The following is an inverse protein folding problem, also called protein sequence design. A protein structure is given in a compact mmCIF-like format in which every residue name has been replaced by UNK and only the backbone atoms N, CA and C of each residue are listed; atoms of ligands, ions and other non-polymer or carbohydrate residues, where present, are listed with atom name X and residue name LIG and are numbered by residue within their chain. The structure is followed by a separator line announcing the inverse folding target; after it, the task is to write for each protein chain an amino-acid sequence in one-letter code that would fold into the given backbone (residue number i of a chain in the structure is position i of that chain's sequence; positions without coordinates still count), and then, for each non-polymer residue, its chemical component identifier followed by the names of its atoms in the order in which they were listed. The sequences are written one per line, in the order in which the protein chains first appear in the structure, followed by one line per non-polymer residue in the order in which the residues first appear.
data_IF_763326855491
#
_entry.id   IF_763326855491
#
_cell.length_a   1.000
_cell.length_b   1.000
_cell.length_c   1.000
_cell.angle_alpha   90.00
_cell.angle_beta   90.00
_cell.angle_gamma   90.00
#
_symmetry.space_group_name_H-M   'P 1'
#
loop_
_entity.id
_entity.type
_entity.pdbx_description
1 polymer ?
#
# COMPACT_ATOMS: atom_id res chain seq x y z
N UNK A 1 17.74 -8.57 -11.61
CA UNK A 1 16.75 -7.54 -11.00
C UNK A 1 16.40 -6.70 -12.21
N UNK A 2 16.73 -5.95 -12.92
CA UNK A 2 14.99 -5.15 -13.81
C UNK A 2 14.09 -6.41 -14.35
N UNK A 3 14.38 -7.61 -14.74
CA UNK A 3 13.32 -8.41 -15.02
C UNK A 3 12.15 -8.78 -14.05
N UNK A 4 12.46 -8.44 -12.40
CA UNK A 4 11.81 -8.93 -11.87
C UNK A 4 11.04 -7.21 -11.34
N UNK A 5 11.71 -6.15 -11.37
CA UNK A 5 10.70 -4.78 -11.66
C UNK A 5 10.36 -5.07 -12.49
N UNK A 6 10.43 -5.61 -14.30
CA UNK A 6 9.46 -5.60 -15.19
C UNK A 6 8.36 -6.39 -14.69
N UNK A 7 8.58 -7.39 -13.79
CA UNK A 7 7.15 -8.13 -13.65
C UNK A 7 6.84 -7.33 -12.17
N UNK A 8 7.06 -6.56 -11.64
CA UNK A 8 6.46 -6.56 -10.10
C UNK A 8 5.55 -4.85 -11.07
N UNK A 9 6.08 -4.31 -12.30
CA UNK A 9 5.54 -3.11 -12.92
C UNK A 9 4.32 -3.68 -13.30
N UNK A 10 4.40 -4.69 -14.24
CA UNK A 10 3.71 -5.10 -15.04
C UNK A 10 2.25 -5.89 -14.58
N UNK A 11 2.35 -6.38 -13.40
CA UNK A 11 1.35 -7.21 -12.71
C UNK A 11 0.95 -5.59 -11.57
N UNK A 12 1.26 -4.65 -11.31
CA UNK A 12 0.37 -3.39 -10.69
C UNK A 12 -0.16 -2.90 -12.03
N UNK A 13 -0.39 -2.85 -13.04
CA UNK A 13 -1.05 -1.78 -14.12
C UNK A 13 -1.66 -2.93 -14.80
N UNK A 14 -1.45 -3.94 -15.37
CA UNK A 14 -2.34 -4.74 -16.29
C UNK A 14 -2.86 -6.26 -15.18
N UNK A 15 -2.07 -6.57 -13.90
CA UNK A 15 -2.41 -7.76 -13.60
C UNK A 15 -1.88 -9.11 -14.38
N UNK A 16 -1.20 -9.30 -14.93
CA UNK A 16 -0.25 -9.95 -15.38
C UNK A 16 0.87 -9.89 -15.62
N UNK A 17 2.20 -11.22 -15.15
CA UNK A 17 3.26 -10.79 -15.22
C UNK A 17 4.05 -10.83 -16.70
N UNK A 18 3.30 -10.89 -18.04
CA UNK A 18 4.11 -11.13 -18.81
C UNK A 18 3.44 -9.40 -20.23
N UNK A 19 3.11 -8.19 -19.19
CA UNK A 19 2.38 -7.44 -20.17
C UNK A 19 3.36 -6.38 -20.64
N UNK A 20 3.64 -5.61 -21.33
CA UNK A 20 4.21 -4.54 -22.23
C UNK A 20 3.50 -3.29 -22.21
N UNK A 21 2.21 -3.13 -21.25
CA UNK A 21 1.47 -2.10 -21.81
C UNK A 21 1.97 -0.79 -20.79
N UNK A 22 1.67 0.79 -21.18
CA UNK A 22 2.30 1.85 -20.95
C UNK A 22 2.02 1.91 -19.04
N UNK A 23 2.87 2.34 -18.64
CA UNK A 23 2.37 2.40 -16.90
C UNK A 23 1.81 3.93 -16.87
N UNK A 24 0.94 4.21 -15.88
CA UNK A 24 0.27 5.30 -15.76
C UNK A 24 0.97 6.41 -14.45
N UNK A 25 1.86 5.79 -13.64
CA UNK A 25 3.09 6.53 -13.47
C UNK A 25 4.63 5.61 -13.41
N UNK A 26 5.58 6.41 -12.97
CA UNK A 26 6.92 5.94 -13.79
C UNK A 26 7.46 4.95 -12.41
N UNK A 27 8.48 3.54 -12.67
CA UNK A 27 8.22 2.87 -11.18
C UNK A 27 9.36 3.87 -10.40
N UNK A 28 10.43 4.84 -10.68
CA UNK A 28 11.17 5.95 -9.52
C UNK A 28 9.99 6.50 -9.03
N UNK A 29 8.83 7.15 -9.46
CA UNK A 29 7.82 7.32 -8.64
C UNK A 29 6.81 6.51 -7.48
N UNK A 30 6.75 5.32 -7.80
CA UNK A 30 6.00 4.56 -7.24
C UNK A 30 7.32 3.94 -6.11
N UNK A 31 8.52 3.86 -6.34
CA UNK A 31 9.14 3.56 -5.14
C UNK A 31 9.41 4.72 -4.21
N UNK A 32 8.87 5.85 -4.46
CA UNK A 32 9.30 6.95 -3.64
C UNK A 32 8.73 6.27 -1.99
N UNK A 33 8.89 7.11 -1.00
CA UNK A 33 8.64 6.54 0.01
C UNK A 33 6.69 7.39 -0.15
N UNK A 34 5.86 6.77 1.01
CA UNK A 34 4.55 7.35 1.04
C UNK A 34 4.71 8.75 1.37
N UNK A 35 5.63 9.32 2.17
CA UNK A 35 5.33 10.63 2.48
C UNK A 35 5.96 11.57 1.51
N UNK A 36 6.61 10.86 0.41
CA UNK A 36 6.92 11.67 -1.12
C UNK A 36 5.90 11.33 -2.23
N UNK A 37 5.06 10.59 -1.97
CA UNK A 37 4.10 10.76 -2.93
C UNK A 37 4.35 8.56 -3.82
N UNK A 38 5.16 8.43 -3.26
CA UNK A 38 4.93 6.98 -3.90
C UNK A 38 4.55 5.99 -3.26
N UNK A 39 4.28 4.45 -3.77
CA UNK A 39 3.42 3.69 -2.68
C UNK A 39 4.08 3.05 -1.55
N UNK A 40 5.68 3.15 -1.77
CA UNK A 40 6.53 2.76 -0.32
C UNK A 40 7.01 1.49 -1.22
N UNK A 41 7.10 0.95 -2.45
CA UNK A 41 7.89 0.01 -3.71
C UNK A 41 9.13 0.13 -3.67
N UNK A 42 10.34 -0.90 -2.87
CA UNK A 42 11.26 -0.70 -2.74
C UNK A 42 12.02 -1.12 -4.48
N UNK A 43 13.34 0.04 -4.42
CA UNK A 43 14.13 -0.12 -5.76
C UNK A 43 14.86 -1.47 -5.20
N UNK A 44 14.77 -2.47 -6.33
CA UNK A 44 15.51 -3.60 -5.96
C UNK A 44 17.29 -3.12 -6.05
N UNK A 45 17.10 -2.16 -7.26
CA UNK A 45 18.72 -1.82 -7.69
C UNK A 45 19.62 -1.13 -6.50
N UNK A 46 18.70 0.00 -5.55
CA UNK A 46 19.37 0.65 -4.38
C UNK A 46 19.47 0.09 -3.33
N UNK A 47 18.65 -0.92 -2.77
CA UNK A 47 18.36 -1.71 -1.76
C UNK A 47 19.61 -2.99 -1.97
N UNK A 48 19.95 -3.67 -3.09
CA UNK A 48 21.06 -4.77 -3.54
C UNK A 48 22.17 -3.46 -3.05
N UNK A 49 22.27 -2.49 -3.74
CA UNK A 49 23.49 -1.15 -3.03
C UNK A 49 23.51 -1.24 -1.81
N UNK A 50 22.29 -1.22 -0.73
CA UNK A 50 22.45 -0.84 0.27
C UNK A 50 22.41 -2.36 1.10
N UNK A 51 22.53 -2.96 0.50
CA UNK A 51 23.14 -4.23 1.17
C UNK A 51 24.55 -4.94 1.19
N UNK A 52 24.66 -5.01 -0.28
CA UNK A 52 26.10 -4.77 -0.41
C UNK A 52 26.81 -3.86 0.32
N UNK A 53 26.38 -2.38 0.78
CA UNK A 53 26.92 -1.52 2.14
C UNK A 53 26.90 -2.52 3.08
N UNK A 54 26.80 -3.54 3.23
CA UNK A 54 26.77 -4.21 4.84
C UNK A 54 27.75 -4.89 4.92
N UNK A 55 28.18 -5.54 3.59
CA UNK A 55 29.54 -6.17 3.31
C UNK A 55 30.24 -5.57 3.00
N UNK A 56 30.81 -4.15 2.82
CA UNK A 56 31.65 -3.22 2.35
C UNK A 56 31.76 -2.99 4.41
N UNK A 57 30.87 -2.49 4.92
CA UNK A 57 31.09 -2.24 6.22
C UNK A 57 31.48 -3.14 6.92
N UNK A 58 31.10 -4.64 7.61
CA UNK A 58 32.00 -6.00 7.68
C UNK A 58 33.32 -5.91 7.80
N UNK A 59 33.68 -5.52 6.13
CA UNK A 59 34.96 -4.95 5.97
C UNK A 59 35.90 -4.49 6.75
N UNK A 60 35.51 -3.61 6.80
CA UNK A 60 35.74 -2.09 7.42
C UNK A 60 35.84 -2.18 8.62
N UNK A 61 34.81 -2.54 9.67
CA UNK A 61 34.56 -2.95 11.18
C UNK A 61 35.07 -4.34 11.72
N UNK A 62 36.43 -4.73 10.21
CA UNK A 62 36.44 -6.71 10.64
C UNK A 62 36.10 -7.67 11.22
N UNK A 63 34.58 -7.15 11.19
CA UNK A 63 33.78 -8.04 11.51
C UNK A 63 33.80 -9.23 11.70
N UNK A 64 33.80 -10.27 12.74
CA UNK A 64 34.34 -11.55 12.98
C UNK A 64 33.20 -12.67 11.99
N UNK A 65 33.69 -12.83 10.83
CA UNK A 65 33.29 -13.73 9.78
C UNK A 65 34.17 -14.18 9.21
N UNK A 66 34.35 -15.57 8.72
CA UNK A 66 35.55 -16.15 8.39
C UNK A 66 36.04 -16.10 6.79
N UNK A 67 35.02 -15.10 6.36
CA UNK A 67 35.10 -14.75 5.03
C UNK A 67 35.89 -13.20 4.82
N UNK A 68 35.33 -12.30 5.97
CA UNK A 68 36.01 -11.27 6.32
C UNK A 68 37.57 -11.40 6.67
N UNK A 69 37.99 -12.21 7.50
CA UNK A 69 39.27 -12.62 7.47
C UNK A 69 40.19 -12.93 6.69
N UNK A 70 39.54 -13.39 5.48
CA UNK A 70 40.31 -14.40 4.54
C UNK A 70 40.01 -12.98 3.46
N UNK A 71 39.08 -12.02 3.26
CA UNK A 71 39.63 -11.13 2.82
C UNK A 71 40.70 -10.10 2.98
N UNK A 72 40.73 -10.05 4.57
CA UNK A 72 41.74 -9.42 4.86
C UNK A 72 43.13 -9.97 4.70
N UNK A 73 43.10 -11.56 5.37
CA UNK A 73 44.50 -12.33 4.83
C UNK A 73 45.16 -11.93 3.03
N UNK A 74 43.88 -12.31 2.19
CA UNK A 74 44.32 -12.36 1.26
C UNK A 74 44.72 -11.05 0.04
N UNK A 75 43.39 -10.30 0.19
CA UNK A 75 43.35 -9.42 -0.68
C UNK A 75 43.81 -8.18 -0.62
N UNK A 76 43.70 -7.64 1.23
CA UNK A 76 43.79 -6.58 1.84
C UNK A 76 45.68 -6.28 1.88
N UNK A 77 45.74 -7.83 2.74
CA UNK A 77 47.69 -8.04 3.10
C UNK A 77 47.97 -7.04 3.90
N UNK A 78 47.31 -6.29 5.27
CA UNK A 78 47.80 -5.25 6.26
C UNK A 78 47.28 -4.01 5.45
N UNK A 79 46.93 -3.91 4.03
CA UNK A 79 46.52 -2.43 4.42
C UNK A 79 45.35 -2.22 4.87
N UNK A 80 44.89 -1.03 4.52
CA UNK A 80 43.72 0.02 4.93
C UNK A 80 42.47 -0.68 3.93
N UNK A 81 41.64 -0.33 4.40
CA UNK A 81 40.28 -0.94 3.65
C UNK A 81 39.67 0.37 2.81
N UNK A 82 40.83 1.88 3.61
CA UNK A 82 39.72 3.22 2.92
C UNK A 82 41.26 3.69 1.80
N UNK A 83 42.36 2.95 2.16
CA UNK A 83 42.99 3.19 0.82
C UNK A 83 43.75 2.66 -0.37
N UNK A 84 43.15 1.10 -0.01
CA UNK A 84 43.30 0.24 -0.74
C UNK A 84 41.90 0.92 -2.05
N UNK A 85 43.31 0.30 -3.13
CA UNK A 85 42.15 0.44 -4.57
C UNK A 85 42.71 -1.05 -5.54
N UNK A 86 41.35 -1.43 -5.60
CA UNK A 86 41.48 -3.08 -6.78
C UNK A 86 42.10 -2.94 -8.26
N UNK A 87 42.95 -3.66 -8.80
CA UNK A 87 43.54 -3.80 -9.49
C UNK A 87 42.42 -4.21 -10.74
N UNK A 88 42.76 -4.16 -12.08
CA UNK A 88 41.91 -4.30 -13.13
C UNK A 88 41.54 -5.62 -13.83
N UNK A 89 42.36 -6.24 -13.18
CA UNK A 89 42.01 -8.03 -12.96
C UNK A 89 41.41 -8.87 -11.70
N UNK A 90 41.17 -7.84 -11.09
CA UNK A 90 40.44 -7.93 -9.94
C UNK A 90 38.28 -8.63 -10.43
N UNK A 91 38.09 -9.31 -9.78
CA UNK A 91 36.94 -10.10 -9.98
C UNK A 91 35.88 -9.03 -10.01
N UNK A 92 34.79 -9.17 -10.85
CA UNK A 92 33.78 -8.39 -10.29
C UNK A 92 33.02 -7.80 -9.60
N UNK A 93 32.88 -8.77 -8.66
CA UNK A 93 32.19 -8.48 -7.34
C UNK A 93 32.92 -7.26 -6.56
N UNK A 94 34.28 -7.76 -6.43
CA UNK A 94 35.53 -7.02 -5.44
C UNK A 94 35.38 -5.82 -5.95
N UNK A 95 35.37 -5.33 -7.38
CA UNK A 95 35.67 -3.81 -8.07
C UNK A 95 34.00 -3.89 -7.53
N UNK A 96 32.76 -4.33 -7.36
CA UNK A 96 31.11 -3.35 -7.13
C UNK A 96 31.20 -3.39 -5.62
N UNK A 97 32.18 -4.01 -4.49
CA UNK A 97 32.00 -4.07 -3.32
C UNK A 97 32.79 -2.00 -2.76
N UNK A 98 33.99 -2.17 -3.96
CA UNK A 98 34.89 -1.37 -3.46
C UNK A 98 33.96 0.27 -4.50
N UNK A 99 32.88 0.21 -5.59
CA UNK A 99 31.94 0.84 -6.06
C UNK A 99 31.31 0.96 -4.98
N UNK A 100 30.31 0.21 -4.68
CA UNK A 100 29.68 0.85 -3.02
C UNK A 100 30.31 1.44 -1.94
N UNK A 101 31.49 1.40 -1.89
CA UNK A 101 32.28 1.97 -0.72
C UNK A 101 32.25 3.43 -1.00
N UNK A 102 32.74 3.58 -2.25
CA UNK A 102 33.02 4.94 -2.49
C UNK A 102 31.63 5.65 -2.84
N UNK A 103 30.46 5.11 -3.10
CA UNK A 103 29.30 5.43 -3.32
C UNK A 103 28.52 6.10 -1.76
N UNK A 104 29.04 5.18 -0.83
CA UNK A 104 28.95 5.31 0.24
C UNK A 104 29.17 6.54 1.45
N UNK A 105 30.50 6.66 0.90
CA UNK A 105 31.35 8.01 1.56
C UNK A 105 30.74 8.98 0.82
N UNK A 106 30.42 9.24 -0.51
CA UNK A 106 30.29 10.44 -1.33
C UNK A 106 28.96 10.51 -0.66
N UNK A 107 27.19 9.86 -0.48
CA UNK A 107 26.37 10.06 -0.09
C UNK A 107 26.08 10.99 1.61
N UNK A 108 27.62 10.95 2.17
CA UNK A 108 27.74 11.01 3.46
C UNK A 108 26.94 10.09 4.41
N UNK A 109 27.05 8.94 4.13
CA UNK A 109 25.98 7.86 4.70
C UNK A 109 26.72 7.56 6.20
N UNK A 110 26.84 8.06 7.35
CA UNK A 110 27.44 7.95 8.53
C UNK A 110 26.96 6.18 8.95
N UNK A 111 26.53 5.30 8.45
CA UNK A 111 26.21 4.02 8.87
C UNK A 111 27.79 3.32 8.05
N UNK A 112 28.65 3.98 7.73
CA UNK A 112 30.13 3.85 7.66
C UNK A 112 31.20 3.73 8.93
N UNK A 113 30.69 4.81 9.50
CA UNK A 113 31.20 5.21 10.77
C UNK A 113 30.58 5.09 11.70
N UNK A 114 29.33 4.39 12.33
CA UNK A 114 28.71 4.43 13.26
C UNK A 114 28.88 2.61 13.31
N UNK A 115 28.68 2.32 14.74
CA UNK A 115 28.86 1.13 15.41
C UNK A 115 27.96 -0.24 15.18
N UNK A 116 27.16 0.69 14.50
CA UNK A 116 25.80 0.00 13.64
C UNK A 116 25.70 0.19 12.48
N UNK A 117 25.34 -0.24 11.58
CA UNK A 117 25.08 -1.02 10.02
C UNK A 117 24.01 -0.99 9.76
N UNK A 118 22.46 -0.58 9.35
CA UNK A 118 21.38 -0.49 9.09
C UNK A 118 20.95 -0.10 7.76
N UNK A 119 20.64 -1.71 6.70
CA UNK A 119 20.26 -1.36 5.26
C UNK A 119 19.13 -0.53 5.09
N UNK A 120 18.47 -0.52 6.21
CA UNK A 120 17.25 0.27 5.86
C UNK A 120 17.30 1.96 5.83
N UNK A 121 18.53 2.43 6.74
CA UNK A 121 18.85 3.64 6.66
C UNK A 121 19.44 4.31 5.77
N UNK A 122 20.33 3.33 4.98
CA UNK A 122 21.08 3.76 3.90
C UNK A 122 20.42 3.65 2.72
N UNK A 123 19.62 2.82 2.62
CA UNK A 123 18.77 2.49 1.73
C UNK A 123 17.60 3.94 1.80
N UNK A 124 16.94 4.28 2.90
CA UNK A 124 16.26 5.77 2.85
C UNK A 124 16.89 6.23 2.10
N UNK A 125 18.52 7.09 2.55
CA UNK A 125 19.24 7.76 1.97
C UNK A 125 19.37 8.20 0.66
N UNK A 126 19.34 7.11 0.09
CA UNK A 126 19.73 6.22 -1.12
C UNK A 126 18.45 7.04 -2.38
N UNK A 127 17.29 6.85 -1.46
CA UNK A 127 15.99 7.23 -2.51
C UNK A 127 15.98 8.75 -1.95
N UNK A 128 16.03 9.16 -0.99
CA UNK A 128 15.58 10.87 -0.34
C UNK A 128 15.79 12.01 -0.98
N UNK A 129 17.02 11.47 -2.02
CA UNK A 129 17.81 12.83 -2.88
C UNK A 129 16.27 13.62 -3.64
N UNK A 130 15.14 13.07 -3.81
CA UNK A 130 13.87 13.57 -4.28
C UNK A 130 12.98 14.60 -3.75
N UNK A 131 13.21 15.37 -3.99
CA UNK A 131 11.73 17.02 -3.60
C UNK A 131 11.21 16.76 -2.73
N UNK A 132 10.70 17.31 -1.52
CA UNK A 132 10.14 17.14 -0.42
C UNK A 132 8.64 17.59 -1.00
N UNK A 133 7.75 17.02 -2.05
CA UNK A 133 6.31 17.54 -2.04
C UNK A 133 5.75 16.31 -0.79
N UNK A 134 5.08 17.41 -0.11
CA UNK A 134 4.94 16.61 1.33
C UNK A 134 3.12 16.83 1.08
N UNK A 135 3.30 15.19 0.87
CA UNK A 135 2.31 14.18 1.04
C UNK A 135 1.70 13.89 2.09
N UNK A 136 0.18 14.09 2.27
CA UNK A 136 -0.40 14.20 3.74
C UNK A 136 -0.19 12.73 4.48
N UNK A 137 -0.51 12.78 5.42
CA UNK A 137 -0.13 11.06 5.73
C UNK A 137 -1.23 10.21 6.02
N UNK A 138 -2.47 10.92 5.52
CA UNK A 138 -4.03 10.00 5.19
C UNK A 138 -3.82 8.70 4.43
N UNK A 139 -2.86 8.78 3.53
CA UNK A 139 -2.56 8.00 2.35
C UNK A 139 -2.43 6.75 3.05
N UNK A 140 -1.80 6.71 4.76
CA UNK A 140 -0.83 5.71 5.44
C UNK A 140 -2.15 5.13 6.41
N UNK A 141 -2.87 5.95 6.79
CA UNK A 141 -4.41 5.29 7.32
C UNK A 141 -4.32 3.93 7.16
N UNK A 142 -4.75 2.95 7.86
CA UNK A 142 -5.50 1.72 8.15
C UNK A 142 -7.07 1.81 7.55
N UNK A 143 -7.89 2.59 7.78
CA UNK A 143 -8.89 3.28 7.71
C UNK A 143 -9.49 2.92 6.63
N UNK A 144 -8.42 3.32 5.24
CA UNK A 144 -9.02 3.44 3.96
C UNK A 144 -9.29 2.21 3.68
N UNK A 145 -10.30 2.14 2.35
CA UNK A 145 -10.78 0.82 1.75
C UNK A 145 -9.00 0.89 0.69
N UNK A 146 -8.58 -0.09 0.24
CA UNK A 146 -7.56 0.20 -0.65
C UNK A 146 -7.91 0.50 -2.17
N UNK A 147 -8.92 -0.26 -2.50
CA UNK A 147 -9.19 0.28 -3.93
C UNK A 147 -9.33 1.73 -3.77
N UNK A 148 -10.28 2.73 -3.14
CA UNK A 148 -10.40 4.11 -3.22
C UNK A 148 -8.99 4.46 -3.13
N UNK A 149 -8.48 4.70 -1.82
CA UNK A 149 -6.79 5.14 -1.60
C UNK A 149 -6.10 4.88 -3.10
N UNK A 150 -6.13 3.58 -3.58
CA UNK A 150 -5.19 3.72 -4.90
C UNK A 150 -6.00 4.71 -5.85
N UNK A 151 -7.09 4.47 -6.65
CA UNK A 151 -7.77 5.56 -7.02
C UNK A 151 -7.49 6.94 -6.77
N UNK A 152 -7.77 7.42 -5.85
CA UNK A 152 -7.44 8.85 -5.07
C UNK A 152 -6.12 8.89 -4.99
N UNK A 153 -4.77 8.13 -4.82
CA UNK A 153 -3.84 8.10 -5.19
C UNK A 153 -3.37 8.68 -6.57
N UNK A 154 -3.89 8.00 -7.31
CA UNK A 154 -3.60 8.51 -8.92
C UNK A 154 -4.29 9.51 -9.45
N UNK A 155 -5.78 10.14 -8.92
CA UNK A 155 -6.70 11.00 -8.43
C UNK A 155 -5.66 12.87 -8.34
N UNK A 156 -4.49 12.57 -7.46
CA UNK A 156 -3.59 13.63 -6.64
C UNK A 156 -2.99 13.60 -7.56
N UNK A 157 -2.25 12.59 -8.17
CA UNK A 157 -1.32 12.59 -9.61
C UNK A 157 -1.73 13.00 -10.54
N UNK A 158 -3.14 13.86 -10.91
CA UNK A 158 -3.44 13.94 -12.31
C UNK A 158 -3.20 12.36 -13.70
N UNK A 159 -3.29 11.37 -12.63
CA UNK A 159 -2.85 10.42 -13.62
C UNK A 159 -3.78 9.61 -13.99
N UNK A 160 -5.25 9.40 -13.96
CA UNK A 160 -6.26 9.20 -14.44
C UNK A 160 -6.92 9.35 -16.24
N UNK A 161 -6.99 8.26 -16.31
CA UNK A 161 -6.99 8.13 -18.21
C UNK A 161 -8.62 8.91 -18.39
N UNK A 162 -8.22 10.04 -18.07
CA UNK A 162 -9.81 11.20 -18.75
C UNK A 162 -9.43 11.41 -19.98
N UNK A 163 -10.74 11.57 -20.66
CA UNK A 163 -11.10 11.40 -22.14
C UNK A 163 -10.09 12.42 -22.80
N UNK A 164 -9.70 13.55 -22.20
CA UNK A 164 -8.49 14.54 -22.60
C UNK A 164 -6.99 13.50 -22.86
N UNK A 165 -6.69 12.52 -22.22
CA UNK A 165 -5.68 12.04 -22.29
C UNK A 165 -5.74 10.63 -23.18
N UNK A 166 -7.11 10.25 -23.51
CA UNK A 166 -7.10 9.15 -24.41
C UNK A 166 -7.36 9.72 -25.60
N UNK A 167 -7.88 10.32 -26.23
CA UNK A 167 -7.35 11.67 -27.62
C UNK A 167 -6.58 11.49 -27.46
N UNK A 168 -5.45 11.95 -26.90
CA UNK A 168 -4.56 12.00 -27.17
C UNK A 168 -3.52 10.62 -27.27
N UNK A 169 -3.96 10.30 -26.73
CA UNK A 169 -3.19 8.54 -27.00
C UNK A 169 -4.14 8.11 -28.39
N UNK A 170 -5.31 8.65 -29.23
CA UNK A 170 -5.62 7.86 -30.21
C UNK A 170 -6.53 6.99 -29.77
N UNK A 171 -6.92 6.97 -28.53
CA UNK A 171 -8.22 6.00 -28.16
C UNK A 171 -9.72 6.41 -28.38
N UNK A 172 -9.63 8.00 -28.16
CA UNK A 172 -10.82 8.16 -27.90
C UNK A 172 -11.02 9.31 -29.14
N UNK A 173 -11.95 9.16 -30.29
CA UNK A 173 -12.81 10.13 -31.51
C UNK A 173 -13.39 11.74 -30.56
N UNK A 174 -13.60 11.74 -29.48
CA UNK A 174 -14.04 13.15 -28.83
C UNK A 174 -13.36 13.07 -27.10
N UNK A 175 -13.70 14.37 -27.19
CA UNK A 175 -13.45 15.12 -25.72
C UNK A 175 -14.51 14.69 -24.81
N UNK A 176 -15.89 15.06 -24.77
CA UNK A 176 -16.65 15.43 -24.28
C UNK A 176 -16.77 14.31 -22.72
N UNK A 177 -17.61 15.27 -22.24
CA UNK A 177 -17.33 14.52 -20.50
C UNK A 177 -18.74 13.35 -20.78
N UNK A 178 -18.47 12.04 -20.01
CA UNK A 178 -19.32 11.44 -20.36
C UNK A 178 -20.70 10.76 -18.96
N UNK A 179 -20.36 12.25 -18.44
CA UNK A 179 -20.92 12.74 -16.60
C UNK A 179 -22.22 13.55 -17.23
N UNK A 180 -21.79 14.94 -17.65
CA UNK A 180 -22.54 15.95 -17.64
C UNK A 180 -23.17 16.30 -19.63
N UNK A 181 -21.96 15.70 -20.08
CA UNK A 181 -22.58 16.06 -21.58
C UNK A 181 -21.69 17.24 -22.43
N UNK A 182 -21.89 18.24 -21.49
CA UNK A 182 -22.10 19.96 -22.26
C UNK A 182 -19.90 20.17 -22.91
N UNK A 183 -19.16 19.72 -21.65
CA UNK A 183 -17.94 20.11 -21.62
C UNK A 183 -16.79 19.07 -21.89
N UNK A 184 -15.93 19.32 -22.27
CA UNK A 184 -14.50 18.22 -22.29
C UNK A 184 -14.53 18.08 -20.80
N UNK A 185 -13.67 16.76 -21.07
CA UNK A 185 -13.12 16.37 -19.73
C UNK A 185 -11.63 16.29 -19.98
N UNK A 186 -11.57 17.02 -19.14
CA UNK A 186 -10.04 17.17 -18.40
C UNK A 186 -10.60 16.38 -16.89
N UNK A 187 -8.89 16.56 -16.05
CA UNK A 187 -9.19 16.09 -14.85
C UNK A 187 -9.54 17.12 -13.98
N UNK A 188 -9.59 18.57 -14.40
CA UNK A 188 -10.08 19.68 -13.31
C UNK A 188 -11.65 19.74 -13.47
N UNK A 189 -12.07 19.54 -15.08
CA UNK A 189 -13.52 19.51 -15.43
C UNK A 189 -13.91 18.54 -14.29
N UNK A 190 -13.76 17.06 -14.56
CA UNK A 190 -14.21 15.57 -13.83
C UNK A 190 -14.75 15.64 -12.06
N UNK A 191 -13.46 16.80 -11.87
CA UNK A 191 -13.29 16.24 -10.26
C UNK A 191 -14.00 17.63 -9.53
N UNK A 192 -13.91 19.04 -10.74
CA UNK A 192 -14.41 20.42 -9.83
C UNK A 192 -15.17 21.49 -10.38
N UNK A 193 -15.04 21.18 -12.09
CA UNK A 193 -16.43 22.16 -12.43
C UNK A 193 -17.58 21.05 -12.68
N UNK A 194 -17.48 19.45 -13.19
CA UNK A 194 -18.79 19.15 -13.86
C UNK A 194 -19.84 19.22 -12.90
N UNK A 195 -20.97 19.85 -13.35
CA UNK A 195 -22.00 19.42 -12.54
C UNK A 195 -22.63 18.66 -11.85
N UNK A 196 -22.18 16.94 -12.27
CA UNK A 196 -22.63 16.18 -11.78
C UNK A 196 -21.76 16.07 -10.05
N UNK A 197 -20.72 16.30 -10.64
CA UNK A 197 -19.26 15.96 -9.77
C UNK A 197 -20.25 17.05 -8.17
N UNK A 198 -20.32 18.21 -8.82
CA UNK A 198 -20.38 19.05 -7.69
C UNK A 198 -22.03 18.83 -6.74
N UNK A 199 -22.85 18.51 -7.76
CA UNK A 199 -23.78 17.68 -6.91
C UNK A 199 -23.47 16.60 -5.86
N UNK A 200 -22.35 15.98 -6.14
CA UNK A 200 -22.15 14.78 -5.37
C UNK A 200 -21.57 15.36 -4.38
N UNK A 201 -20.47 16.26 -5.04
CA UNK A 201 -19.57 17.33 -3.37
C UNK A 201 -20.71 17.78 -2.59
N UNK A 202 -21.57 18.36 -2.92
CA UNK A 202 -22.61 19.03 -2.42
C UNK A 202 -23.31 18.00 -1.18
N UNK A 203 -24.19 17.01 -1.64
CA UNK A 203 -24.85 15.57 -1.23
C UNK A 203 -24.01 15.10 0.48
N UNK A 204 -22.54 15.03 0.18
CA UNK A 204 -21.33 14.53 0.60
C UNK A 204 -20.80 15.91 1.93
N UNK A 205 -20.87 16.68 1.50
CA UNK A 205 -20.73 18.22 2.23
C UNK A 205 -21.97 18.39 3.48
N UNK A 206 -23.12 18.15 2.76
CA UNK A 206 -24.13 18.55 3.71
C UNK A 206 -24.36 17.21 4.37
N UNK A 207 -24.13 16.09 4.29
CA UNK A 207 -24.23 14.91 5.17
C UNK A 207 -23.02 15.08 6.38
N UNK A 208 -21.99 15.46 5.69
CA UNK A 208 -20.47 15.25 6.47
C UNK A 208 -20.68 16.73 7.85
N UNK A 209 -21.45 17.30 7.29
CA UNK A 209 -21.81 18.91 8.05
C UNK A 209 -20.60 20.00 8.24
N UNK A 210 -19.72 19.26 7.23
CA UNK A 210 -18.54 20.12 6.40
C UNK A 210 -18.17 21.21 5.57
N UNK A 211 -18.21 22.05 5.40
CA UNK A 211 -17.97 22.73 4.39
C UNK A 211 -17.00 22.66 3.11
N UNK A 212 -17.13 21.65 2.07
CA UNK A 212 -15.84 21.27 1.31
C UNK A 212 -16.35 22.02 0.08
N UNK A 213 -14.46 22.35 0.12
CA UNK A 213 -14.70 24.01 -1.16
C UNK A 213 -15.06 22.91 -2.30
N UNK A 214 -15.72 23.18 -3.44
CA UNK A 214 -15.45 22.90 -4.81
C UNK A 214 -14.67 22.96 -5.79
N UNK A 215 -13.81 24.27 -5.37
CA UNK A 215 -13.11 24.96 -6.66
C UNK A 215 -11.75 24.46 -6.42
N UNK A 216 -11.67 23.89 -4.63
CA UNK A 216 -10.10 23.82 -4.08
C UNK A 216 -9.63 22.66 -4.92
N UNK A 217 -8.33 22.80 -4.73
CA UNK A 217 -7.63 21.93 -5.36
C UNK A 217 -7.19 20.66 -4.49
N UNK A 218 -7.55 19.54 -5.04
CA UNK A 218 -7.22 17.81 -4.11
C UNK A 218 -5.92 18.30 -3.05
N UNK A 219 -4.92 19.40 -3.51
CA UNK A 219 -4.05 19.76 -2.51
C UNK A 219 -4.38 20.40 -1.76
N UNK A 220 -5.41 21.33 -1.58
CA UNK A 220 -6.03 21.87 -0.84
C UNK A 220 -6.99 20.86 0.54
N UNK A 221 -7.98 19.71 -0.37
CA UNK A 221 -8.33 19.27 0.55
C UNK A 221 -7.49 17.77 1.23
N UNK A 222 -6.19 18.14 1.02
CA UNK A 222 -5.11 17.53 1.72
C UNK A 222 -4.46 18.13 3.14
N UNK A 223 -4.67 19.38 3.10
CA UNK A 223 -4.69 20.16 3.99
C UNK A 223 -5.71 20.78 4.81
N UNK A 224 -6.74 20.41 5.16
CA UNK A 224 -8.26 20.48 5.90
C UNK A 224 -7.50 20.87 7.55
N UNK A 225 -7.95 22.27 7.68
CA UNK A 225 -7.45 22.08 9.19
C UNK A 225 -8.65 21.63 10.24
N UNK A 226 -8.84 20.26 10.22
CA UNK A 226 -10.14 19.89 11.36
C UNK A 226 -9.29 20.17 13.04
N UNK A 227 -10.87 19.68 14.14
CA UNK A 227 -10.46 20.35 15.04
C UNK A 227 -9.68 18.90 15.93
N UNK A 228 -10.11 17.69 15.58
CA UNK A 228 -9.51 16.35 15.48
C UNK A 228 -9.01 15.55 14.61
N UNK A 229 -8.38 14.60 15.48
CA UNK A 229 -7.57 13.23 14.06
C UNK A 229 -8.41 12.73 13.23
N UNK A 230 -9.49 11.86 14.09
CA UNK A 230 -10.60 11.41 13.97
C UNK A 230 -11.03 11.95 12.85
N UNK A 231 -11.85 13.33 13.22
CA UNK A 231 -12.36 14.02 11.88
C UNK A 231 -11.59 13.82 10.89
N UNK A 232 -10.22 14.28 11.04
CA UNK A 232 -9.26 14.42 9.65
C UNK A 232 -9.47 12.70 9.08
N UNK A 233 -9.31 11.74 9.65
CA UNK A 233 -9.26 10.27 9.13
C UNK A 233 -10.33 10.60 8.01
N UNK A 234 -11.81 10.37 9.01
CA UNK A 234 -13.46 10.54 8.17
C UNK A 234 -13.23 11.12 7.55
N UNK A 235 -13.09 12.85 7.40
CA UNK A 235 -13.16 13.50 5.77
C UNK A 235 -12.30 12.71 4.96
N UNK A 236 -11.03 12.47 5.37
CA UNK A 236 -10.30 11.70 4.19
C UNK A 236 -10.86 10.93 3.72
N UNK A 237 -11.23 9.23 4.26
CA UNK A 237 -11.93 8.30 3.54
C UNK A 237 -13.37 8.76 2.77
N UNK A 238 -14.09 10.05 3.35
CA UNK A 238 -14.92 10.48 2.48
C UNK A 238 -14.60 11.07 1.16
N UNK A 239 -13.50 11.82 1.24
CA UNK A 239 -12.72 12.38 -0.41
C UNK A 239 -12.41 11.21 -1.27
N UNK A 240 -11.47 10.08 -0.39
CA UNK A 240 -11.43 9.15 -0.93
C UNK A 240 -12.31 8.46 -2.01
N UNK A 241 -13.26 7.89 -0.99
CA UNK A 241 -14.91 7.36 -1.67
C UNK A 241 -15.43 8.26 -2.69
N UNK A 242 -15.50 9.37 -2.49
CA UNK A 242 -15.92 10.05 -3.52
C UNK A 242 -15.17 10.19 -5.09
N UNK A 243 -13.54 10.26 -4.69
CA UNK A 243 -13.25 10.62 -5.82
C UNK A 243 -13.35 8.98 -6.71
N UNK A 244 -13.05 7.98 -5.40
CA UNK A 244 -13.26 6.56 -6.32
C UNK A 244 -14.44 6.54 -6.73
N UNK A 245 -15.84 6.86 -6.33
CA UNK A 245 -17.25 6.75 -7.14
C UNK A 245 -17.48 7.63 -7.97
N UNK A 246 -16.94 8.92 -8.26
CA UNK A 246 -17.23 9.89 -9.33
C UNK A 246 -16.27 9.35 -10.55
N UNK A 247 -14.64 8.42 -10.26
CA UNK A 247 -14.30 7.69 -11.20
C UNK A 247 -15.00 6.41 -11.98
N UNK A 248 -15.67 5.98 -10.81
CA UNK A 248 -16.44 4.49 -11.19
C UNK A 248 -18.10 4.89 -11.96
N UNK A 249 -18.42 5.69 -11.44
CA UNK A 249 -19.61 6.53 -12.79
C UNK A 249 -19.21 7.28 -14.11
N UNK A 250 -18.20 7.52 -13.87
CA UNK A 250 -17.25 8.14 -15.43
C UNK A 250 -17.23 7.11 -15.78
N UNK A 251 -16.34 5.72 -15.20
CA UNK A 251 -16.08 4.67 -16.23
C UNK A 251 -17.01 3.67 -16.79
N UNK A 252 -18.77 3.99 -16.16
CA UNK A 252 -19.49 3.22 -16.21
C UNK A 252 -20.29 3.94 -17.42
N UNK A 253 -20.37 5.37 -17.23
CA UNK A 253 -21.17 5.65 -18.14
C UNK A 253 -20.28 5.77 -19.73
N UNK A 254 -18.95 5.51 -19.84
CA UNK A 254 -18.13 5.84 -21.10
C UNK A 254 -18.38 4.00 -21.01
N UNK A 255 -18.58 3.35 -20.41
CA UNK A 255 -18.21 1.27 -20.75
C UNK A 255 -19.90 1.14 -20.83
N UNK A 256 -20.71 0.88 -20.53
CA UNK A 256 -22.00 0.86 -20.20
C UNK A 256 -22.98 1.90 -20.99
N UNK A 257 -22.29 2.97 -20.90
CA UNK A 257 -23.21 4.51 -21.58
C UNK A 257 -24.22 4.91 -20.68
N UNK A 258 -24.30 4.48 -19.40
CA UNK A 258 -25.27 4.59 -17.93
C UNK A 258 -24.46 5.51 -17.57
N UNK A 259 -25.32 6.41 -17.34
CA UNK A 259 -24.75 7.80 -15.57
C UNK A 259 -26.20 7.20 -14.82
N UNK A 260 -25.20 6.99 -13.27
CA UNK A 260 -25.58 6.93 -12.10
C UNK A 260 -26.43 7.98 -11.61
N UNK A 261 -27.07 8.41 -10.98
CA UNK A 261 -27.85 9.18 -10.12
C UNK A 261 -26.97 9.71 -8.97
N UNK A 262 -26.86 10.88 -8.97
CA UNK A 262 -25.68 11.14 -7.45
C UNK A 262 -26.47 11.19 -5.89
N UNK A 263 -27.98 11.12 -6.33
CA UNK A 263 -27.84 10.52 -4.89
C UNK A 263 -27.97 9.26 -4.12
N UNK A 264 -27.72 8.17 -5.68
CA UNK A 264 -27.81 6.61 -5.35
C UNK A 264 -26.19 6.34 -4.95
N UNK A 265 -25.32 7.13 -6.01
CA UNK A 265 -23.53 7.20 -5.44
C UNK A 265 -23.24 7.78 -4.50
N UNK A 266 -24.16 9.07 -3.58
CA UNK A 266 -23.53 8.99 -2.20
C UNK A 266 -24.28 8.44 -1.64
N UNK A 267 -25.21 7.71 -1.27
CA UNK A 267 -25.59 6.77 -0.87
C UNK A 267 -24.81 5.44 -0.73
N UNK A 268 -24.55 5.09 -1.83
CA UNK A 268 -23.05 3.87 -1.49
C UNK A 268 -22.29 4.60 -0.71
N UNK A 269 -21.37 5.65 -1.25
CA UNK A 269 -20.33 6.23 -0.34
C UNK A 269 -20.26 6.08 0.80
N UNK A 270 -21.68 6.83 1.35
CA UNK A 270 -22.18 6.72 2.66
C UNK A 270 -22.15 5.42 3.30
N UNK A 271 -22.19 4.40 2.60
CA UNK A 271 -22.41 2.99 2.80
C UNK A 271 -20.94 2.60 3.51
N UNK A 272 -20.39 2.77 2.26
CA UNK A 272 -18.94 2.36 2.35
C UNK A 272 -17.61 3.00 3.69
N UNK A 273 -18.47 4.43 3.98
CA UNK A 273 -18.05 4.82 5.28
C UNK A 273 -17.99 4.34 6.08
N UNK A 274 -19.45 4.47 6.47
CA UNK A 274 -20.28 3.64 7.29
C UNK A 274 -19.85 2.79 7.79
N UNK A 275 -19.82 1.59 6.91
CA UNK A 275 -19.13 0.16 7.28
C UNK A 275 -17.97 0.07 7.58
N UNK A 276 -17.15 0.73 6.84
CA UNK A 276 -15.46 1.06 6.99
C UNK A 276 -15.01 1.39 8.54
N UNK A 277 -15.70 2.58 8.82
CA UNK A 277 -15.36 2.92 10.50
C UNK A 277 -16.10 2.21 11.19
N UNK A 278 -17.25 1.71 11.64
CA UNK A 278 -17.79 0.81 12.14
C UNK A 278 -17.01 -0.64 12.22
N UNK A 279 -16.83 -0.83 11.10
CA UNK A 279 -15.44 -2.23 11.58
C UNK A 279 -14.51 -1.92 11.71
N UNK A 280 -13.92 -0.95 11.94
CA UNK A 280 -12.44 -0.24 12.34
C UNK A 280 -12.80 -0.18 13.47
N UNK A 281 -13.69 0.45 14.20
CA UNK A 281 -14.15 0.69 15.75
C UNK A 281 -13.83 -0.34 16.17
N UNK A 282 -15.14 -1.51 16.02
CA UNK A 282 -15.16 -2.84 16.20
C UNK A 282 -13.58 -3.92 16.50
N UNK A 283 -12.96 -3.45 15.41
CA UNK A 283 -11.69 -4.60 15.38
C UNK A 283 -10.71 -3.81 16.29
N UNK A 284 -10.26 -2.61 16.70
CA UNK A 284 -9.99 -1.87 17.42
C UNK A 284 -10.13 -2.50 19.07
N UNK A 285 -11.47 -2.58 19.27
CA UNK A 285 -11.33 -2.66 20.88
C UNK A 285 -11.17 -3.80 21.24
N UNK A 286 -11.49 -5.05 19.67
CA UNK A 286 -11.37 -5.85 20.06
C UNK A 286 -9.87 -6.66 20.58
N UNK A 287 -9.05 -5.91 19.35
CA UNK A 287 -7.19 -5.87 19.91
C UNK A 287 -7.14 -5.28 21.09
N UNK A 288 -7.67 -4.49 21.67
CA UNK A 288 -7.30 -3.43 22.91
C UNK A 288 -7.84 -4.38 24.39
N UNK A 289 -9.12 -5.14 24.37
CA UNK A 289 -9.34 -5.83 24.68
C UNK A 289 -8.96 -7.49 25.40
N UNK A 290 -7.90 -7.22 24.29
CA UNK A 290 -7.39 -8.61 24.41
C UNK A 290 -8.25 -9.87 24.21
N UNK A 291 -9.58 -9.40 23.52
CA UNK A 291 -10.38 -11.00 23.43
C UNK A 291 -10.35 -11.76 22.17
N UNK A 292 -10.17 -13.25 22.48
CA UNK A 292 -10.50 -14.44 21.26
C UNK A 292 -11.85 -14.13 20.45
N UNK A 293 -11.07 -13.71 19.18
CA UNK A 293 -12.90 -13.37 18.12
C UNK A 293 -12.42 -14.83 17.14
N UNK A 294 -13.51 -14.78 16.71
CA UNK A 294 -14.13 -15.76 15.29
C UNK A 294 -14.64 -14.70 14.99
N UNK A 295 -14.45 -15.08 13.24
CA UNK A 295 -15.20 -14.26 12.52
C UNK A 295 -16.64 -15.07 11.39
N UNK A 296 -17.72 -14.82 11.82
CA UNK A 296 -18.59 -15.66 11.44
C UNK A 296 -19.17 -14.76 9.69
N UNK A 297 -19.11 -15.20 8.43
CA UNK A 297 -19.40 -15.22 7.55
C UNK A 297 -21.04 -15.56 7.16
N UNK A 298 -21.81 -14.69 7.74
CA UNK A 298 -23.70 -14.99 7.61
C UNK A 298 -23.97 -15.03 5.84
N UNK A 299 -25.16 -15.78 5.42
CA UNK A 299 -25.59 -15.82 4.11
C UNK A 299 -24.94 -16.52 3.30
N UNK A 300 -23.74 -17.49 3.11
CA UNK A 300 -23.14 -18.12 2.66
C UNK A 300 -24.05 -19.01 1.28
N UNK A 301 -25.10 -19.25 1.70
CA UNK A 301 -26.02 -20.02 0.96
C UNK A 301 -26.23 -19.20 0.08
N UNK A 302 -26.20 -17.56 -0.14
CA UNK A 302 -26.94 -17.01 -1.11
C UNK A 302 -25.82 -16.82 -2.70
N UNK A 303 -24.62 -17.41 -2.31
CA UNK A 303 -23.71 -17.48 -3.33
C UNK A 303 -23.46 -18.13 -4.66
N UNK A 304 -23.80 -18.47 -5.52
CA UNK A 304 -23.52 -18.90 -6.89
C UNK A 304 -22.85 -19.80 -6.75
N UNK A 305 -22.88 -20.50 -7.29
CA UNK A 305 -21.46 -21.93 -7.46
C UNK A 305 -20.57 -21.67 -6.63
N UNK A 306 -20.68 -22.82 -5.80
CA UNK A 306 -20.22 -23.02 -4.52
C UNK A 306 -18.90 -23.95 -5.01
N UNK A 307 -18.35 -23.41 -5.55
CA UNK A 307 -16.73 -24.03 -6.00
C UNK A 307 -15.29 -23.61 -4.82
N UNK A 308 -14.50 -24.67 -4.91
CA UNK A 308 -12.83 -24.48 -3.81
C UNK A 308 -12.53 -22.97 -4.24
N UNK A 309 -12.38 -22.36 -5.23
CA UNK A 309 -11.78 -21.36 -5.88
C UNK A 309 -12.52 -20.23 -5.17
N UNK A 310 -14.11 -20.37 -5.57
CA UNK A 310 -15.21 -19.16 -4.72
C UNK A 310 -14.84 -18.82 -3.59
N UNK A 311 -14.59 -20.24 -2.69
CA UNK A 311 -14.36 -19.78 -1.16
C UNK A 311 -13.12 -19.38 -0.54
N UNK A 312 -12.16 -19.59 -1.46
CA UNK A 312 -10.62 -19.09 -1.54
C UNK A 312 -10.75 -17.28 -1.58
N UNK A 313 -11.27 -16.86 -2.70
CA UNK A 313 -11.63 -15.54 -3.52
C UNK A 313 -12.33 -15.24 -2.11
N UNK A 314 -12.97 -15.38 -1.85
CA UNK A 314 -14.29 -14.86 -0.18
C UNK A 314 -13.23 -14.72 0.76
N UNK A 315 -12.71 -15.68 0.90
CA UNK A 315 -11.96 -15.50 2.46
C UNK A 315 -10.51 -14.68 2.44
N UNK A 316 -10.27 -14.63 1.01
CA UNK A 316 -8.79 -13.44 0.69
C UNK A 316 -9.22 -11.98 0.94
N UNK A 317 -11.13 -12.25 0.74
CA UNK A 317 -11.25 -10.48 0.02
C UNK A 317 -12.29 -10.40 1.72
N UNK A 318 -12.54 -11.16 2.64
CA UNK A 318 -12.82 -11.23 4.14
C UNK A 318 -11.05 -10.77 5.19
N UNK A 319 -10.10 -11.45 4.82
CA UNK A 319 -9.01 -11.51 5.33
C UNK A 319 -8.55 -9.88 4.91
N UNK A 320 -8.92 -9.24 3.71
CA UNK A 320 -8.32 -7.99 2.83
C UNK A 320 -9.18 -6.97 3.75
N UNK A 321 -10.36 -6.93 3.77
CA UNK A 321 -11.25 -6.18 4.70
C UNK A 321 -11.10 -5.90 6.27
N UNK A 322 -11.29 -7.26 6.83
CA UNK A 322 -10.49 -7.24 8.45
C UNK A 322 -9.03 -7.48 8.61
N UNK A 323 -8.08 -6.61 8.05
CA UNK A 323 -6.70 -7.13 7.99
C UNK A 323 -6.38 -7.16 9.74
N UNK A 324 -6.71 -6.32 10.55
CA UNK A 324 -6.47 -6.39 12.22
C UNK A 324 -6.76 -7.65 12.81
N UNK A 325 -7.70 -8.07 11.99
CA UNK A 325 -8.21 -9.62 12.27
C UNK A 325 -7.84 -10.64 11.35
N UNK A 326 -6.59 -10.69 11.25
CA UNK A 326 -5.99 -12.06 10.35
C UNK A 326 -5.42 -13.09 11.18
N UNK A 327 -5.06 -12.88 12.47
CA UNK A 327 -5.62 -14.07 13.46
C UNK A 327 -6.53 -14.54 13.85
N UNK A 328 -7.88 -14.72 13.45
CA UNK A 328 -8.88 -14.99 13.99
C UNK A 328 -9.57 -16.30 12.73
N UNK A 329 -9.92 -16.92 13.44
CA UNK A 329 -10.45 -18.01 12.28
C UNK A 329 -11.67 -17.50 11.42
N UNK A 330 -12.16 -17.78 10.06
CA UNK A 330 -13.27 -17.82 9.25
C UNK A 330 -13.94 -18.83 9.09
N UNK A 331 -15.49 -18.83 9.79
CA UNK A 331 -16.19 -19.79 9.78
C UNK A 331 -17.84 -19.42 8.93
N UNK A 332 -17.82 -19.95 7.81
CA UNK A 332 -19.22 -19.74 7.03
C UNK A 332 -20.52 -20.21 7.38
N UNK A 333 -21.39 -19.37 7.43
CA UNK A 333 -22.74 -19.69 8.25
C UNK A 333 -24.06 -19.65 7.21
N UNK A 334 -25.01 -20.13 7.67
CA UNK A 334 -26.48 -20.07 6.71
C UNK A 334 -27.38 -20.14 8.00
N UNK A 335 -27.63 -19.03 8.29
CA UNK A 335 -28.73 -18.69 9.55
C UNK A 335 -29.90 -19.24 9.66
N UNK A 336 -30.31 -19.70 8.26
CA UNK A 336 -31.71 -20.30 7.81
C UNK A 336 -31.55 -21.70 8.11
N UNK A 337 -30.34 -22.10 7.87
CA UNK A 337 -30.17 -24.13 7.79
C UNK A 337 -30.13 -24.17 9.18
N UNK A 338 -29.67 -23.53 10.65
CA UNK A 338 -29.81 -24.25 11.52
C UNK A 338 -28.08 -24.85 11.76
N UNK A 339 -27.78 -25.84 11.18
CA UNK A 339 -26.80 -26.66 10.97
C UNK A 339 -25.63 -26.09 11.08
N UNK A 340 -25.36 -24.58 10.61
CA UNK A 340 -23.91 -23.69 10.87
C UNK A 340 -23.80 -23.12 11.89
N UNK A 341 -24.65 -23.36 13.12
CA UNK A 341 -24.59 -22.95 14.91
C UNK A 341 -23.93 -23.88 15.27
N UNK A 342 -23.52 -24.94 15.08
CA UNK A 342 -22.66 -26.22 15.45
C UNK A 342 -21.47 -25.86 15.21
N UNK A 343 -21.25 -25.97 14.06
CA UNK A 343 -20.04 -24.86 13.25
C UNK A 343 -19.35 -23.81 14.27
N UNK A 344 -19.77 -22.93 14.48
CA UNK A 344 -19.64 -21.94 15.18
C UNK A 344 -19.34 -22.06 16.81
N UNK A 345 -20.13 -22.74 17.15
CA UNK A 345 -20.04 -23.31 18.51
C UNK A 345 -18.79 -24.07 19.04
N UNK A 346 -18.43 -25.10 17.80
CA UNK A 346 -17.24 -25.79 17.82
C UNK A 346 -15.95 -24.97 17.77
N UNK A 347 -16.23 -24.10 16.74
CA UNK A 347 -15.14 -22.82 16.48
C UNK A 347 -14.62 -22.25 17.79
N UNK A 348 -15.58 -21.57 18.28
CA UNK A 348 -15.45 -20.78 19.23
C UNK A 348 -14.61 -21.55 20.91
N UNK A 349 -15.21 -22.81 20.64
CA UNK A 349 -14.70 -23.51 21.59
C UNK A 349 -13.20 -24.01 21.43
N UNK A 350 -12.93 -23.90 19.92
CA UNK A 350 -11.29 -24.31 19.74
C UNK A 350 -10.39 -22.74 20.19
N UNK A 351 -11.12 -21.47 19.99
CA UNK A 351 -10.36 -20.18 20.07
C UNK A 351 -10.32 -19.96 21.41
N UNK A 352 -11.13 -20.40 22.27
CA UNK A 352 -11.24 -19.99 23.94
C UNK A 352 -10.73 -21.12 24.42
N UNK A 353 -9.80 -22.63 23.72
CA UNK A 353 -9.44 -23.49 24.10
C UNK A 353 -7.70 -22.55 23.89
N UNK A 354 -7.39 -22.30 22.97
CA UNK A 354 -5.93 -21.34 22.17
C UNK A 354 -6.22 -20.46 23.35
N UNK A 355 -7.10 -19.58 23.75
CA UNK A 355 -7.34 -18.01 24.17
C UNK A 355 -6.39 -18.55 25.94
N UNK A 356 -7.61 -19.67 26.79
CA UNK A 356 -6.92 -19.97 28.07
C UNK A 356 -5.57 -20.85 27.97
N UNK A 357 -4.85 -21.22 26.87
CA UNK A 357 -3.97 -22.00 26.74
C UNK A 357 -2.49 -21.45 27.72
N UNK A 358 -2.23 -21.73 28.90
CA UNK A 358 -1.09 -21.07 29.81
C UNK A 358 -0.08 -22.36 29.03
N UNK A 359 1.19 -21.15 28.15
CA UNK A 359 2.46 -21.95 27.95
C UNK A 359 3.10 -21.36 29.08
N UNK A 360 4.38 -22.80 29.01
CA UNK A 360 5.37 -23.01 29.82
C UNK A 360 6.50 -22.49 29.42
N UNK A 361 7.13 -21.77 30.57
CA UNK A 361 8.43 -20.79 30.56
C UNK A 361 9.70 -21.39 29.86
N UNK A 362 9.59 -22.80 29.53
CA UNK A 362 10.29 -23.83 28.54
C UNK A 362 9.95 -23.65 27.47
N UNK A 363 8.58 -23.81 26.80
CA UNK A 363 8.74 -23.60 25.73
C UNK A 363 8.89 -22.42 25.42
N UNK A 364 8.21 -21.60 25.91
CA UNK A 364 8.52 -20.45 25.55
C UNK A 364 10.20 -19.84 25.15
N UNK A 365 10.87 -20.27 26.10
CA UNK A 365 12.72 -20.11 25.89
C UNK A 365 12.90 -20.48 24.61
N UNK A 366 12.27 -22.03 24.70
CA UNK A 366 12.82 -22.88 23.22
C UNK A 366 11.99 -22.24 22.30
N UNK A 367 11.32 -21.24 21.66
CA UNK A 367 10.77 -20.33 20.78
C UNK A 367 11.60 -18.99 20.25
N UNK A 368 11.90 -18.84 21.71
CA UNK A 368 12.82 -17.50 21.36
C UNK A 368 14.02 -17.44 20.33
N UNK A 369 14.72 -18.71 21.39
CA UNK A 369 16.26 -19.37 21.06
C UNK A 369 16.18 -19.74 19.97
N UNK A 370 15.32 -20.14 19.08
CA UNK A 370 15.31 -20.31 17.66
C UNK A 370 14.40 -19.40 16.60
N UNK A 371 14.18 -18.27 17.29
CA UNK A 371 13.91 -17.11 16.95
C UNK A 371 14.75 -15.60 16.46
N UNK A 372 16.11 -15.95 17.52
CA UNK A 372 16.94 -15.29 17.51
C UNK A 372 18.16 -15.83 16.81
N UNK A 373 18.10 -16.96 16.23
CA UNK A 373 19.38 -17.55 15.45
C UNK A 373 19.15 -17.43 14.24
N UNK A 374 18.58 -16.37 13.44
CA UNK A 374 18.85 -16.03 12.44
C UNK A 374 19.64 -14.58 11.74
#
# INVERSE_FOLDING_TARGET
MNKIEGLCRSFLWHGSGASNGPALVSWEQICKPRKNGGLGFVRLHQWNVATLGKYAWWVQMKADHLWVRWVHAVYLKGQSWSDYVPGSGSSWGWRKLFWVRDLLNTVQVGGMVTDDYSTAAVYARLVDQCSRMVWHPWLTTRLFIPKHKFIAWLAVQGRLLTQDRLVRMGIACSNCCFLCGDKDESHYHLFFECEYSRKCVMFLSRWLGVQIPVRATLGWWLRLRTRSLAMKQILGLAIASLLYRLWWARNTARIKSFVPLPRILCNDSRHDILTRVRDYKIAERIEMEGKASLIVVNKWDTIPNKNQETATIYEQDVRRKLRNLHWAPIVYATAITGQSIDKIIVAANIVEKERSRRLSTATLNQSGSRGCSF
#
